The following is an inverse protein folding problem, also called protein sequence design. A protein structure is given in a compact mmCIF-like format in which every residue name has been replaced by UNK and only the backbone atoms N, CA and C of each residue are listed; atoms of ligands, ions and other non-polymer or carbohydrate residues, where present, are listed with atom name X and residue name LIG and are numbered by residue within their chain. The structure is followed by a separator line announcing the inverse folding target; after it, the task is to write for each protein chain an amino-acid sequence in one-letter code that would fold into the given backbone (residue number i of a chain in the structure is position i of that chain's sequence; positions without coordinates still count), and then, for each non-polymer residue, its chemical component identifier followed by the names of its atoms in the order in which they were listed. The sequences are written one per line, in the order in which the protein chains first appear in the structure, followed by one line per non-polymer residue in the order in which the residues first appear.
data_IF_692631135536
#
_entry.id   IF_692631135536
#
_cell.length_a   1.000
_cell.length_b   1.000
_cell.length_c   1.000
_cell.angle_alpha   90.00
_cell.angle_beta   90.00
_cell.angle_gamma   90.00
#
_symmetry.space_group_name_H-M   'P 1'
#
loop_
_entity.id
_entity.type
_entity.pdbx_description
1 polymer ?
#
# COMPACT_ATOMS: atom_id res chain seq x y z
N UNK A 1 -1.86 -15.52 -22.79
CA UNK A 1 -3.01 -14.82 -21.39
C UNK A 1 -3.57 -13.73 -22.26
N UNK A 2 -4.79 -13.50 -22.83
CA UNK A 2 -6.08 -12.49 -23.55
C UNK A 2 -5.87 -11.43 -21.93
N UNK A 3 -5.67 -10.04 -22.55
CA UNK A 3 -5.70 -8.99 -22.19
C UNK A 3 -7.30 -8.67 -22.07
N UNK A 4 -7.65 -8.77 -20.58
CA UNK A 4 -9.48 -8.33 -20.65
C UNK A 4 -9.41 -6.82 -20.78
N UNK A 5 -10.01 -5.85 -21.12
CA UNK A 5 -9.36 -4.66 -20.70
C UNK A 5 -10.57 -4.60 -19.13
N UNK A 6 -9.74 -3.35 -18.63
CA UNK A 6 -10.54 -2.91 -17.75
C UNK A 6 -11.68 -2.39 -17.91
N UNK A 7 -12.31 -2.57 -16.90
CA UNK A 7 -13.85 -2.42 -16.89
C UNK A 7 -14.11 -1.28 -16.15
N UNK A 8 -14.71 -0.13 -15.72
CA UNK A 8 -14.95 0.68 -14.90
C UNK A 8 -16.57 0.21 -14.40
N UNK A 9 -16.55 0.02 -13.27
CA UNK A 9 -17.64 -1.01 -12.22
C UNK A 9 -18.11 -0.01 -11.27
N UNK A 10 -17.80 1.11 -11.57
CA UNK A 10 -18.68 2.19 -10.73
C UNK A 10 -20.13 2.37 -11.36
N UNK A 11 -21.25 2.10 -10.84
CA UNK A 11 -22.17 2.33 -11.38
C UNK A 11 -23.12 3.39 -10.53
N UNK A 12 -22.82 4.49 -10.35
CA UNK A 12 -22.99 5.85 -9.84
C UNK A 12 -23.18 6.18 -7.97
N UNK A 13 -23.48 7.05 -7.68
CA UNK A 13 -23.05 7.55 -6.40
C UNK A 13 -24.28 7.79 -5.46
N UNK A 14 -24.55 7.54 -4.49
CA UNK A 14 -25.16 7.83 -3.83
C UNK A 14 -25.50 8.37 -2.25
N UNK A 15 -26.15 9.47 -1.88
CA UNK A 15 -26.24 9.72 -0.59
C UNK A 15 -27.22 9.15 0.05
N UNK A 16 -26.52 8.41 1.37
CA UNK A 16 -27.94 7.62 2.20
C UNK A 16 -27.30 7.96 3.62
N UNK A 17 -28.36 7.32 4.56
CA UNK A 17 -28.11 7.52 6.46
C UNK A 17 -27.35 5.89 5.87
N UNK A 18 -26.02 6.15 6.97
CA UNK A 18 -25.15 5.10 7.38
C UNK A 18 -25.94 4.29 7.88
N UNK A 19 -26.95 4.13 8.77
CA UNK A 19 -27.68 2.69 9.22
C UNK A 19 -28.08 2.30 8.26
N UNK A 20 -28.87 2.83 6.94
CA UNK A 20 -29.51 2.19 5.95
C UNK A 20 -28.96 0.99 5.13
N UNK A 21 -27.44 1.03 5.15
CA UNK A 21 -26.66 0.28 4.51
C UNK A 21 -26.42 -1.06 5.23
N UNK A 22 -26.44 -1.80 4.66
CA UNK A 22 -26.95 -3.61 4.95
C UNK A 22 -25.03 -3.72 5.11
N UNK A 23 -24.66 -4.54 6.07
CA UNK A 23 -23.35 -4.80 6.60
C UNK A 23 -23.09 -6.36 5.68
N UNK A 24 -21.90 -6.39 5.38
CA UNK A 24 -21.63 -7.52 4.63
C UNK A 24 -21.33 -8.82 5.60
N UNK A 25 -22.15 -9.91 5.61
CA UNK A 25 -22.14 -10.85 7.12
C UNK A 25 -20.43 -11.40 6.64
N UNK A 26 -19.79 -11.38 5.76
CA UNK A 26 -18.21 -11.82 5.75
C UNK A 26 -17.35 -10.72 5.98
N UNK A 27 -17.63 -9.68 6.69
CA UNK A 27 -16.82 -8.86 6.91
C UNK A 27 -15.75 -9.05 8.21
N UNK A 28 -14.54 -9.79 7.63
CA UNK A 28 -13.61 -9.98 8.75
C UNK A 28 -12.92 -8.93 9.74
N UNK A 29 -13.18 -7.85 9.04
CA UNK A 29 -11.53 -6.37 10.11
C UNK A 29 -12.43 -6.40 10.83
N UNK A 30 -11.21 -6.53 12.13
CA UNK A 30 -12.05 -5.90 13.66
C UNK A 30 -11.03 -4.32 13.61
N UNK A 31 -11.69 -3.38 14.34
CA UNK A 31 -10.92 -2.15 14.77
C UNK A 31 -10.57 -2.45 15.52
N UNK A 32 -9.51 -2.08 16.22
CA UNK A 32 -8.86 -1.04 17.45
C UNK A 32 -9.84 0.12 17.45
N UNK A 33 -10.94 0.37 18.90
CA UNK A 33 -11.41 1.91 19.45
C UNK A 33 -10.50 2.99 19.48
N UNK A 34 -9.10 3.01 19.44
CA UNK A 34 -8.24 3.93 19.09
C UNK A 34 -8.17 4.42 17.51
N UNK A 35 -8.37 3.18 16.78
CA UNK A 35 -8.39 3.85 15.31
C UNK A 35 -9.74 4.99 15.29
N UNK A 36 -11.11 4.14 15.62
CA UNK A 36 -12.14 5.16 15.52
C UNK A 36 -12.05 6.34 15.72
N UNK A 37 -11.51 6.57 17.08
CA UNK A 37 -11.65 8.39 17.33
C UNK A 37 -10.54 8.89 17.17
N UNK A 38 -9.29 8.52 16.78
CA UNK A 38 -8.06 9.51 16.19
C UNK A 38 -8.72 10.34 14.85
N UNK A 39 -8.34 9.16 14.00
CA UNK A 39 -8.73 9.68 12.48
C UNK A 39 -9.95 10.39 12.11
N UNK A 40 -11.42 10.14 12.31
CA UNK A 40 -12.38 10.75 12.35
C UNK A 40 -12.57 12.30 13.19
N UNK A 41 -11.90 12.16 14.31
CA UNK A 41 -11.98 13.24 15.34
C UNK A 41 -11.20 14.70 14.32
N UNK A 42 -10.36 14.46 13.98
CA UNK A 42 -9.46 15.43 13.23
C UNK A 42 -9.85 15.86 11.66
N UNK A 43 -9.99 14.50 10.69
CA UNK A 43 -10.12 15.10 9.35
C UNK A 43 -11.35 14.56 9.35
N UNK A 44 -11.85 13.46 9.89
CA UNK A 44 -13.91 13.77 9.62
C UNK A 44 -13.50 12.42 8.29
N UNK A 45 -14.77 12.60 7.72
CA UNK A 45 -15.10 11.76 6.50
C UNK A 45 -14.12 11.90 5.36
N UNK A 46 -13.68 12.20 4.79
CA UNK A 46 -12.89 11.82 3.52
C UNK A 46 -12.81 10.95 2.91
N UNK A 47 -13.97 9.94 2.38
CA UNK A 47 -13.56 9.18 1.95
C UNK A 47 -15.18 8.76 2.01
N UNK A 48 -15.23 8.10 0.79
CA UNK A 48 -16.82 7.47 0.22
C UNK A 48 -16.92 6.04 0.61
N UNK A 49 -18.24 5.44 1.08
CA UNK A 49 -17.87 4.51 1.23
C UNK A 49 -18.52 3.49 0.19
N UNK A 50 -18.05 2.07 -0.15
CA UNK A 50 -18.13 1.25 -1.28
C UNK A 50 -19.43 0.09 -1.03
N UNK A 51 -20.27 0.25 -2.04
CA UNK A 51 -20.94 -0.77 -2.01
C UNK A 51 -21.84 -1.27 -2.91
N UNK A 52 -22.51 -2.07 -2.99
CA UNK A 52 -23.55 -2.83 -4.25
C UNK A 52 -24.76 -3.30 -4.07
N UNK A 53 -25.87 -2.62 -4.79
CA UNK A 53 -27.08 -3.12 -4.97
C UNK A 53 -27.88 -4.43 -4.97
N UNK A 54 -28.46 -4.78 -3.80
CA UNK A 54 -29.20 -6.21 -3.97
C UNK A 54 -30.46 -6.00 -4.32
N UNK A 55 -30.92 -7.35 -4.68
CA UNK A 55 -32.21 -7.33 -5.63
C UNK A 55 -33.57 -6.94 -5.26
N UNK A 56 -33.67 -6.17 -3.84
CA UNK A 56 -34.53 -5.61 -3.08
C UNK A 56 -34.21 -3.86 -3.15
N UNK A 57 -33.36 -3.36 -3.78
CA UNK A 57 -33.00 -2.22 -3.90
C UNK A 57 -31.83 -1.61 -2.71
N UNK A 58 -31.83 -2.41 -1.75
CA UNK A 58 -30.90 -2.01 -0.66
C UNK A 58 -29.51 -1.92 -0.90
N UNK A 59 -28.65 -1.45 -0.35
CA UNK A 59 -27.07 -1.20 -0.30
C UNK A 59 -26.59 -1.69 0.16
N UNK A 60 -25.61 -2.76 0.31
CA UNK A 60 -24.60 -4.32 0.94
C UNK A 60 -23.65 -3.41 0.97
N UNK A 61 -22.73 -3.49 1.86
CA UNK A 61 -21.00 -2.87 2.24
C UNK A 61 -20.50 -3.42 1.32
N UNK A 62 -19.03 -2.86 0.71
CA UNK A 62 -18.15 -3.86 0.41
C UNK A 62 -17.14 -3.48 1.34
N UNK A 63 -16.79 -2.34 1.37
CA UNK A 63 -15.86 -1.20 2.41
C UNK A 63 -16.89 0.16 2.96
N UNK A 64 -15.86 0.17 3.99
CA UNK A 64 -16.63 1.38 4.81
C UNK A 64 -17.46 1.06 6.62
N UNK A 65 -16.98 -0.40 6.60
CA UNK A 65 -18.50 -0.71 7.89
C UNK A 65 -17.50 -0.05 9.21
N UNK A 66 -16.93 -0.02 9.84
CA UNK A 66 -16.29 1.23 10.66
C UNK A 66 -16.83 2.28 10.82
N UNK A 67 -17.04 2.93 9.90
CA UNK A 67 -17.27 4.42 9.46
C UNK A 67 -19.03 4.23 9.25
N UNK A 68 -19.69 3.41 8.78
CA UNK A 68 -21.33 3.30 9.08
C UNK A 68 -21.72 2.80 10.44
N UNK A 69 -20.64 2.27 11.10
CA UNK A 69 -21.01 1.94 12.67
C UNK A 69 -20.75 3.23 13.71
N UNK A 70 -19.60 4.62 13.29
CA UNK A 70 -19.48 5.32 13.97
C UNK A 70 -21.03 6.35 14.28
N UNK A 71 -21.45 6.41 13.29
CA UNK A 71 -23.09 7.05 13.50
C UNK A 71 -23.54 6.96 12.37
N UNK A 72 -25.08 6.32 13.00
CA UNK A 72 -26.27 5.30 12.18
C UNK A 72 -26.67 6.71 11.22
N UNK A 73 -27.20 8.03 12.11
CA UNK A 73 -27.76 8.78 11.55
C UNK A 73 -27.11 9.76 10.26
N UNK A 74 -26.17 9.44 10.14
CA UNK A 74 -25.05 10.14 9.35
C UNK A 74 -25.65 10.33 8.38
N UNK A 75 -25.39 11.52 7.19
CA UNK A 75 -25.76 10.91 5.67
C UNK A 75 -24.02 10.68 5.08
N UNK A 76 -23.91 9.64 4.35
CA UNK A 76 -22.84 9.05 3.17
C UNK A 76 -22.90 8.82 2.26
N UNK A 77 -21.82 9.58 1.62
CA UNK A 77 -21.70 9.41 0.38
C UNK A 77 -21.16 7.50 -0.01
N UNK A 78 -21.49 6.90 -1.06
CA UNK A 78 -21.64 5.41 -1.17
C UNK A 78 -21.14 5.53 -2.85
N UNK A 79 -20.15 4.91 -2.87
CA UNK A 79 -20.24 4.79 -4.46
C UNK A 79 -20.75 2.89 -4.63
N UNK A 80 -21.60 3.19 -5.81
CA UNK A 80 -22.47 1.73 -5.66
C UNK A 80 -22.11 1.25 -6.71
N UNK A 81 -21.06 -0.29 -7.18
CA UNK A 81 -20.89 -0.75 -7.99
C UNK A 81 -21.89 -1.52 -8.73
N UNK A 82 -21.58 -1.94 -10.24
CA UNK A 82 -21.91 -2.96 -10.33
C UNK A 82 -21.10 -4.51 -10.56
N UNK A 83 -21.41 -5.41 -9.50
CA UNK A 83 -20.72 -6.37 -8.92
C UNK A 83 -21.76 -7.15 -8.41
N UNK A 84 -21.35 -8.64 -8.43
CA UNK A 84 -22.21 -9.69 -8.44
C UNK A 84 -22.36 -9.93 -7.11
N UNK A 85 -22.39 -10.07 -6.14
CA UNK A 85 -22.77 -10.95 -4.65
C UNK A 85 -20.98 -12.01 -4.47
N UNK A 86 -21.06 -12.83 -5.43
CA UNK A 86 -19.23 -13.02 -5.36
C UNK A 86 -18.15 -12.26 -5.67
N UNK A 87 -18.20 -11.70 -6.77
CA UNK A 87 -17.29 -10.61 -6.99
C UNK A 87 -16.98 -9.60 -5.81
N UNK A 88 -18.21 -9.28 -5.36
CA UNK A 88 -18.13 -8.12 -3.96
C UNK A 88 -17.47 -9.13 -2.61
N UNK A 89 -18.01 -10.87 -2.25
CA UNK A 89 -16.61 -11.44 -1.80
C UNK A 89 -14.94 -10.97 -2.27
N UNK A 90 -15.19 -11.33 -3.59
CA UNK A 90 -13.64 -11.24 -4.04
C UNK A 90 -13.11 -9.37 -3.58
N UNK A 91 -13.82 -8.17 -4.00
CA UNK A 91 -13.17 -7.30 -3.49
C UNK A 91 -12.92 -7.17 -1.65
N UNK A 92 -13.91 -8.01 -1.03
CA UNK A 92 -13.57 -7.72 0.84
C UNK A 92 -12.36 -8.34 0.91
N UNK A 93 -12.06 -9.18 0.28
CA UNK A 93 -10.64 -10.56 0.05
C UNK A 93 -9.29 -9.20 -0.52
N UNK A 94 -9.44 -8.71 -1.47
CA UNK A 94 -8.82 -7.73 -2.33
C UNK A 94 -8.36 -6.36 -1.84
N UNK A 95 -9.33 -5.76 -1.64
CA UNK A 95 -8.92 -4.12 -1.69
C UNK A 95 -7.50 -3.92 -0.39
N UNK A 96 -7.38 -4.48 0.74
CA UNK A 96 -6.12 -3.96 1.44
C UNK A 96 -4.89 -4.88 0.98
N UNK A 97 -5.35 -6.24 0.60
CA UNK A 97 -3.85 -7.11 0.44
C UNK A 97 -3.57 -6.22 -0.96
N UNK A 98 -3.87 -5.79 -1.77
CA UNK A 98 -3.57 -5.33 -2.99
C UNK A 98 -3.34 -3.76 -2.62
N UNK A 99 -3.83 -3.04 -1.88
CA UNK A 99 -3.04 -1.62 -1.35
C UNK A 99 -1.87 -1.79 -0.49
N UNK A 100 -1.78 -2.83 0.33
CA UNK A 100 -0.39 -2.84 0.65
C UNK A 100 0.86 -3.81 0.04
N UNK A 101 0.46 -4.01 -0.94
CA UNK A 101 1.30 -3.98 -2.20
C UNK A 101 2.11 -2.99 -2.83
N UNK A 102 1.67 -2.07 -2.69
CA UNK A 102 2.34 -0.56 -3.16
C UNK A 102 3.63 -0.74 -2.24
N UNK A 103 4.67 -0.18 -2.97
CA UNK A 103 6.11 -0.29 -2.70
C UNK A 103 6.06 1.48 -1.74
N UNK A 104 6.06 1.27 -0.69
CA UNK A 104 6.73 2.67 -0.29
C UNK A 104 7.93 3.49 -0.30
N UNK A 105 7.27 4.84 -0.91
CA UNK A 105 8.72 5.63 -0.91
C UNK A 105 8.81 6.76 0.43
N UNK A 106 9.83 5.51 1.46
CA UNK A 106 10.45 5.62 2.50
C UNK A 106 10.37 7.50 2.93
N UNK A 107 11.49 7.78 2.18
CA UNK A 107 11.74 9.61 1.81
C UNK A 107 10.74 10.46 1.88
N UNK A 108 9.62 10.13 0.77
CA UNK A 108 8.35 11.00 0.74
C UNK A 108 7.79 11.05 1.37
N UNK A 109 7.36 10.00 2.18
CA UNK A 109 6.69 9.15 3.35
C UNK A 109 6.94 10.33 4.49
N UNK A 110 8.09 10.02 4.89
CA UNK A 110 8.84 10.60 6.08
C UNK A 110 9.05 12.66 6.10
N UNK A 111 9.24 12.72 4.81
CA UNK A 111 9.31 14.15 4.41
C UNK A 111 7.77 15.02 4.27
N UNK A 112 6.28 13.89 3.96
CA UNK A 112 4.94 14.33 4.04
C UNK A 112 4.53 14.35 5.54
N UNK A 113 5.12 13.46 6.74
CA UNK A 113 4.78 13.42 7.93
C UNK A 113 5.12 15.01 8.57
N UNK A 114 6.79 14.94 7.89
CA UNK A 114 7.16 16.61 8.44
C UNK A 114 6.81 17.59 8.38
N UNK A 115 5.65 17.86 6.86
CA UNK A 115 5.22 18.55 6.56
C UNK A 115 3.83 19.03 7.25
N UNK A 116 3.74 17.52 7.43
CA UNK A 116 1.98 17.30 8.47
C UNK A 116 1.85 17.32 9.58
N UNK A 117 2.17 18.45 10.51
CA UNK A 117 1.99 19.10 12.05
C UNK A 117 0.62 18.03 12.27
N UNK A 118 0.64 17.08 13.53
CA UNK A 118 -0.44 17.47 14.12
C UNK A 118 -0.66 17.22 15.68
N UNK A 119 -1.90 18.05 16.65
CA UNK A 119 -1.47 18.14 17.85
C UNK A 119 -1.54 16.54 18.77
N UNK A 120 -2.48 15.61 17.42
CA UNK A 120 -3.38 14.47 18.04
C UNK A 120 -1.72 13.00 18.24
N UNK A 121 -1.38 12.76 19.44
CA UNK A 121 -0.72 11.84 19.40
C UNK A 121 -0.84 10.35 18.90
N UNK A 122 -2.69 10.23 19.31
CA UNK A 122 -3.00 8.96 18.41
C UNK A 122 -2.62 8.34 17.35
N UNK A 123 -3.04 10.10 16.10
CA UNK A 123 -2.88 9.89 14.44
C UNK A 123 -1.11 10.09 14.26
N UNK A 124 -0.19 10.45 15.42
CA UNK A 124 0.88 10.44 15.05
C UNK A 124 1.58 9.01 15.33
N UNK A 125 0.59 8.52 16.00
CA UNK A 125 1.23 6.31 16.63
C UNK A 125 0.70 6.20 15.48
N UNK A 126 -0.72 5.91 14.97
CA UNK A 126 -1.17 5.16 13.73
C UNK A 126 -0.03 5.32 12.97
N UNK A 127 0.41 6.78 12.46
CA UNK A 127 0.88 6.73 11.14
C UNK A 127 2.40 6.34 11.62
N UNK A 128 3.31 6.35 12.44
CA UNK A 128 4.17 5.25 12.95
C UNK A 128 4.21 4.04 12.79
N UNK A 129 2.40 3.15 13.38
CA UNK A 129 2.73 2.24 13.32
C UNK A 129 2.38 1.43 12.08
N UNK A 130 1.76 2.12 11.42
CA UNK A 130 1.66 1.97 9.87
C UNK A 130 2.75 1.86 9.02
N UNK A 131 3.67 2.82 9.74
CA UNK A 131 5.71 2.68 9.23
C UNK A 131 6.10 1.01 9.53
N UNK A 132 5.83 0.84 10.65
CA UNK A 132 6.66 -0.46 11.24
C UNK A 132 6.00 -1.78 10.46
N UNK A 133 4.74 -1.66 10.32
CA UNK A 133 3.80 -2.92 9.52
C UNK A 133 4.35 -3.19 8.53
N UNK A 134 4.87 -1.68 7.99
CA UNK A 134 5.07 -2.10 6.43
C UNK A 134 6.50 -2.42 6.11
N UNK A 135 7.10 -2.16 7.76
CA UNK A 135 8.88 -2.85 7.91
C UNK A 135 8.84 -3.77 8.43
N UNK A 136 7.78 -4.41 8.88
CA UNK A 136 7.77 -5.42 9.62
C UNK A 136 7.54 -7.06 8.67
N UNK A 137 6.42 -6.66 7.51
CA UNK A 137 6.36 -7.59 6.58
C UNK A 137 7.65 -7.83 5.40
N UNK A 138 8.90 -7.02 5.62
CA UNK A 138 9.97 -7.48 4.86
C UNK A 138 10.43 -8.62 5.23
N UNK A 139 10.20 -10.07 4.54
CA UNK A 139 11.39 -10.92 5.25
C UNK A 139 12.53 -10.36 5.59
N UNK A 140 13.32 -10.89 6.22
CA UNK A 140 14.40 -10.16 6.95
C UNK A 140 15.17 -10.21 5.49
N UNK A 141 15.88 -9.21 5.16
CA UNK A 141 16.66 -8.87 4.42
C UNK A 141 17.90 -9.98 4.72
N UNK A 142 18.12 -10.99 4.55
CA UNK A 142 19.29 -11.70 3.96
C UNK A 142 20.09 -10.58 3.66
N UNK A 143 20.54 -9.67 4.52
CA UNK A 143 22.04 -9.37 4.70
C UNK A 143 23.24 -10.06 4.92
N UNK A 144 23.05 -11.22 3.80
CA UNK A 144 24.41 -11.35 3.56
C UNK A 144 25.10 -10.25 3.32
N UNK A 145 25.78 -10.41 4.23
CA UNK A 145 26.69 -8.99 4.63
C UNK A 145 27.70 -9.42 3.25
N UNK A 146 27.16 -8.27 2.64
CA UNK A 146 28.01 -7.79 1.16
C UNK A 146 29.15 -7.44 1.58
N UNK A 147 30.12 -8.47 1.83
CA UNK A 147 30.82 -7.44 1.81
C UNK A 147 31.28 -6.26 0.73
N UNK A 148 31.28 -4.94 1.77
CA UNK A 148 31.74 -3.54 1.27
C UNK A 148 32.54 -3.80 0.30
N UNK A 149 31.96 -3.79 -0.55
CA UNK A 149 33.18 -4.24 -1.85
C UNK A 149 33.15 -2.91 -2.63
N UNK A 150 34.57 -2.19 -2.57
CA UNK A 150 34.84 -0.98 -2.97
C UNK A 150 35.49 -1.56 -4.51
N UNK A 151 34.43 -1.13 -5.69
CA UNK A 151 34.96 -1.67 -6.92
C UNK A 151 35.29 -0.46 -7.58
N UNK A 152 36.61 -0.54 -8.52
CA UNK A 152 36.79 0.34 -9.69
C UNK A 152 36.60 -0.04 -11.11
N UNK A 153 35.98 0.65 -11.30
CA UNK A 153 35.56 0.23 -13.26
C UNK A 153 37.04 0.96 -13.91
N UNK A 154 37.77 0.44 -14.60
CA UNK A 154 38.53 0.84 -15.68
C UNK A 154 38.60 0.64 -16.89
N UNK A 155 38.31 1.87 -17.95
CA UNK A 155 38.42 2.01 -19.32
C UNK A 155 39.58 1.59 -19.89
N UNK A 156 39.81 0.49 -20.78
CA UNK A 156 41.17 0.04 -21.34
C UNK A 156 40.44 0.32 -23.00
N UNK A 157 41.90 0.82 -23.70
CA UNK A 157 41.82 1.62 -24.71
C UNK A 157 41.75 0.18 -25.89
N UNK A 158 42.72 -0.77 -25.44
CA UNK A 158 42.52 -2.07 -26.21
C UNK A 158 43.00 -3.22 -24.82
N UNK A 159 42.76 -4.40 -25.91
CA UNK A 159 42.47 -5.84 -24.92
C UNK A 159 44.33 -6.30 -24.44
N UNK A 160 45.28 -5.54 -25.09
CA UNK A 160 46.61 -5.84 -24.99
C UNK A 160 46.35 -4.67 -23.64
N UNK A 161 46.46 -3.52 -23.34
CA UNK A 161 46.23 -2.20 -22.17
C UNK A 161 45.42 -3.13 -20.70
N UNK A 162 44.46 -3.68 -21.05
CA UNK A 162 43.47 -4.39 -20.12
C UNK A 162 44.14 -5.55 -19.59
N UNK A 163 45.41 -6.31 -20.50
CA UNK A 163 46.05 -7.65 -19.39
C UNK A 163 47.23 -7.31 -19.29
N UNK A 164 47.98 -6.01 -19.55
CA UNK A 164 48.90 -5.57 -18.52
C UNK A 164 48.52 -4.60 -17.66
N UNK A 165 47.46 -4.58 -17.38
CA UNK A 165 46.60 -3.61 -16.16
C UNK A 165 46.60 -5.34 -15.43
N UNK A 166 45.67 -5.88 -15.75
CA UNK A 166 45.03 -6.95 -15.00
C UNK A 166 46.47 -7.93 -13.94
N UNK A 167 47.50 -7.98 -14.91
CA UNK A 167 48.78 -8.44 -14.39
C UNK A 167 49.30 -7.50 -13.55
N UNK A 168 49.36 -6.00 -13.83
CA UNK A 168 49.77 -5.40 -12.22
C UNK A 168 49.14 -5.16 -11.60
N UNK A 169 48.02 -5.08 -11.54
CA UNK A 169 46.75 -5.09 -10.19
C UNK A 169 46.66 -6.53 -9.78
N UNK A 170 47.17 -7.33 -10.16
CA UNK A 170 46.88 -8.92 -9.50
C UNK A 170 48.47 -8.80 -8.18
N UNK A 171 49.43 -8.18 -9.14
CA UNK A 171 51.25 -8.34 -8.56
C UNK A 171 50.97 -7.32 -7.47
N UNK A 172 50.12 -6.13 -7.32
CA UNK A 172 50.10 -4.92 -6.60
C UNK A 172 49.21 -5.94 -5.24
N UNK A 173 48.21 -7.15 -5.06
CA UNK A 173 47.53 -8.14 -4.42
C UNK A 173 45.69 -7.59 -4.84
N UNK A 174 45.39 -7.16 -5.70
CA UNK A 174 44.08 -6.41 -5.93
C UNK A 174 43.13 -7.75 -6.83
N UNK A 175 42.10 -8.05 -6.27
CA UNK A 175 41.27 -8.93 -7.06
C UNK A 175 40.50 -8.56 -8.15
N UNK A 176 40.71 -9.01 -9.60
CA UNK A 176 40.83 -8.00 -11.12
C UNK A 176 39.99 -8.99 -11.58
N UNK A 177 38.60 -8.14 -12.41
CA UNK A 177 37.92 -9.44 -13.40
C UNK A 177 37.65 -8.59 -14.80
N UNK A 178 37.97 -9.64 -15.80
CA UNK A 178 38.09 -8.68 -16.76
C UNK A 178 36.10 -8.89 -17.13
N UNK A 179 35.43 -7.45 -17.56
CA UNK A 179 34.08 -7.40 -18.28
C UNK A 179 34.48 -7.04 -19.53
N UNK A 180 33.87 -8.14 -20.37
CA UNK A 180 33.82 -8.25 -21.89
C UNK A 180 32.41 -7.46 -22.16
N UNK A 181 32.40 -6.27 -22.68
CA UNK A 181 30.91 -6.09 -23.31
C UNK A 181 30.56 -6.40 -24.60
#
# INVERSE_FOLDING_TARGET
MSEQPVRNRIKGHRRVRAGDLVPHEWNFRAHPELQRAALYAEVGFARSLLAYELPDGRLKLIDGHLRRDLDADMEVEVEVLDVSDEEARALLLSIDPLATLARTQEQLRDRLVELTPTDSEELRAAWQAAAEAVLGERPPRRVDSIPEQFLVLVTCRDERQQVELLERFKRDGLDCKALLS
#
